data_IF_053629471448
#
_entry.id   IF_053629471448
#
_cell.length_a   1.000
_cell.length_b   1.000
_cell.length_c   1.000
_cell.angle_alpha   90.00
_cell.angle_beta   90.00
_cell.angle_gamma   90.00
#
_symmetry.space_group_name_H-M   'P 1'
#
loop_
_entity.id
_entity.type
_entity.pdbx_description
1 polymer ?
#
# COMPACT_ATOMS: atom_id res chain seq x y z
N UNK A 1 43.98 -44.96 9.34
CA UNK A 1 44.16 -46.16 9.84
C UNK A 1 42.78 -46.68 11.28
N UNK A 2 42.01 -47.05 10.57
CA UNK A 2 40.97 -47.99 11.17
C UNK A 2 41.06 -49.12 12.01
N UNK A 3 40.66 -48.47 13.20
CA UNK A 3 40.26 -50.03 14.09
C UNK A 3 39.45 -49.90 15.39
N UNK A 4 38.27 -50.10 14.66
CA UNK A 4 37.44 -49.79 16.11
C UNK A 4 36.97 -51.53 16.55
N UNK A 5 37.08 -51.60 18.18
CA UNK A 5 36.61 -52.24 18.73
C UNK A 5 36.81 -52.29 20.50
N UNK A 6 36.02 -51.83 21.13
CA UNK A 6 34.73 -52.66 21.09
C UNK A 6 33.75 -52.81 22.69
N UNK A 7 32.54 -52.86 22.69
CA UNK A 7 32.18 -53.51 23.55
C UNK A 7 32.19 -53.24 24.96
N UNK A 8 31.16 -52.28 25.52
CA UNK A 8 30.65 -52.19 26.99
C UNK A 8 29.19 -51.57 27.19
N UNK A 9 28.71 -52.68 26.70
CA UNK A 9 26.91 -51.94 27.04
C UNK A 9 26.86 -52.32 28.27
N UNK A 10 26.38 -51.23 28.93
CA UNK A 10 25.34 -51.27 30.28
C UNK A 10 24.01 -50.51 30.49
N UNK A 11 23.04 -51.23 30.01
CA UNK A 11 21.63 -50.51 29.62
C UNK A 11 21.33 -49.24 30.05
N UNK A 12 20.59 -48.58 29.39
CA UNK A 12 19.63 -47.70 30.07
C UNK A 12 18.30 -47.60 28.80
N UNK A 13 17.31 -48.81 29.07
CA UNK A 13 15.62 -48.17 28.26
C UNK A 13 15.41 -47.27 27.00
N UNK A 14 14.95 -48.36 26.17
CA UNK A 14 13.84 -47.83 25.40
C UNK A 14 13.74 -46.94 25.52
N UNK A 15 13.94 -45.69 24.46
CA UNK A 15 12.50 -45.08 23.94
C UNK A 15 12.75 -44.68 23.12
N UNK A 16 12.37 -45.17 21.61
CA UNK A 16 12.42 -44.09 20.67
C UNK A 16 11.44 -43.57 20.51
N UNK A 17 11.82 -41.93 19.96
CA UNK A 17 10.69 -41.10 19.17
C UNK A 17 11.11 -40.94 17.97
N UNK A 18 11.55 -40.89 16.39
CA UNK A 18 11.92 -40.66 15.44
C UNK A 18 10.30 -39.68 15.28
N UNK A 19 10.91 -38.45 15.30
CA UNK A 19 10.09 -37.82 14.42
C UNK A 19 10.65 -37.05 13.38
N UNK A 20 10.29 -37.12 11.92
CA UNK A 20 10.81 -37.02 10.51
C UNK A 20 9.93 -35.81 10.36
N UNK A 21 11.60 -35.24 9.56
CA UNK A 21 10.84 -34.10 8.40
C UNK A 21 10.62 -32.77 8.34
N UNK A 22 11.45 -32.28 7.57
CA UNK A 22 10.73 -30.91 7.27
C UNK A 22 10.45 -29.84 7.48
N UNK A 23 11.64 -28.79 7.18
CA UNK A 23 11.38 -27.11 6.31
C UNK A 23 10.60 -25.99 7.23
N UNK A 24 10.99 -25.27 6.84
CA UNK A 24 10.53 -23.96 6.18
C UNK A 24 11.26 -22.98 5.74
N UNK A 25 12.10 -22.89 4.79
CA UNK A 25 12.89 -21.63 4.52
C UNK A 25 11.86 -20.46 4.71
N UNK A 26 12.11 -19.36 5.75
CA UNK A 26 11.61 -18.57 5.69
C UNK A 26 12.51 -16.96 4.50
N UNK A 27 12.47 -16.79 3.28
CA UNK A 27 13.46 -16.00 2.80
C UNK A 27 12.30 -14.47 3.39
N UNK A 28 13.34 -14.13 3.79
CA UNK A 28 12.59 -12.59 4.43
C UNK A 28 12.69 -12.01 3.14
N UNK A 29 11.48 -11.36 2.60
CA UNK A 29 10.77 -10.56 1.82
C UNK A 29 10.80 -9.28 2.72
N UNK A 30 11.97 -8.48 2.50
CA UNK A 30 12.24 -7.16 2.68
C UNK A 30 11.33 -6.61 1.68
N UNK A 31 10.46 -6.20 2.12
CA UNK A 31 8.88 -5.35 1.53
C UNK A 31 9.54 -3.84 1.05
N UNK A 32 9.98 -3.66 0.75
CA UNK A 32 10.30 -1.75 -0.26
C UNK A 32 9.55 -1.78 -0.66
N UNK A 33 8.75 -0.85 0.60
CA UNK A 33 7.59 0.12 0.28
C UNK A 33 7.98 1.19 -0.58
N UNK A 34 7.77 0.99 -1.61
CA UNK A 34 7.48 2.06 -2.83
C UNK A 34 5.90 2.92 -2.72
N UNK A 35 5.88 3.31 -1.48
CA UNK A 35 4.51 4.76 -1.27
C UNK A 35 4.76 5.53 -2.52
N UNK A 36 3.41 5.57 -3.27
CA UNK A 36 3.71 6.87 -4.28
C UNK A 36 3.36 7.68 -3.32
N UNK A 37 4.34 8.76 -3.28
CA UNK A 37 4.30 10.05 -2.99
C UNK A 37 3.34 10.69 -3.42
N UNK A 38 2.62 11.58 -2.84
CA UNK A 38 1.83 12.77 -4.55
C UNK A 38 2.92 12.64 -5.04
N UNK A 39 3.14 12.77 -6.09
CA UNK A 39 3.74 13.15 -7.16
C UNK A 39 4.16 14.14 -7.22
N UNK A 40 4.31 15.47 -6.97
CA UNK A 40 4.10 16.89 -6.74
C UNK A 40 4.11 17.51 -8.03
N UNK A 41 2.34 17.41 -8.58
CA UNK A 41 2.32 17.98 -9.59
C UNK A 41 1.71 16.79 -10.96
N UNK A 42 1.12 15.52 -10.41
CA UNK A 42 0.61 14.38 -11.40
C UNK A 42 -0.31 13.78 -10.50
N UNK A 43 -1.55 13.52 -10.63
CA UNK A 43 -2.87 12.69 -9.70
C UNK A 43 -3.49 12.19 -11.15
N UNK A 44 -3.95 10.41 -10.26
CA UNK A 44 -4.68 9.98 -10.90
C UNK A 44 -6.88 10.65 -10.77
N UNK A 45 -7.29 10.71 -11.87
CA UNK A 45 -8.70 11.18 -11.44
C UNK A 45 -9.68 10.38 -12.17
N UNK A 46 -10.73 9.60 -12.50
CA UNK A 46 -11.22 8.76 -13.38
C UNK A 46 -10.74 8.43 -14.40
N UNK A 47 -9.56 7.86 -14.38
CA UNK A 47 -9.04 7.11 -15.35
C UNK A 47 -8.10 7.83 -16.19
N UNK A 48 -8.00 9.44 -15.97
CA UNK A 48 -6.81 10.79 -16.54
C UNK A 48 -5.73 11.10 -15.52
N UNK A 49 -4.65 11.23 -16.32
CA UNK A 49 -3.91 12.07 -15.15
C UNK A 49 -3.80 13.35 -15.21
N UNK A 50 -4.24 14.03 -13.93
CA UNK A 50 -4.64 15.73 -14.18
C UNK A 50 -2.85 16.03 -13.30
N UNK A 51 -3.25 17.31 -13.26
CA UNK A 51 -1.98 18.09 -12.63
C UNK A 51 -2.56 18.98 -11.46
N UNK A 52 -1.68 18.79 -10.27
CA UNK A 52 -1.45 19.51 -8.98
C UNK A 52 -0.47 20.82 -9.09
N UNK A 53 -1.06 22.26 -8.21
CA UNK A 53 -0.28 22.65 -7.54
C UNK A 53 1.05 22.10 -6.81
N UNK A 54 2.07 23.58 -6.83
CA UNK A 54 3.37 23.09 -5.49
C UNK A 54 3.46 24.50 -5.45
N UNK A 55 3.55 25.07 -3.99
CA UNK A 55 3.20 24.11 -3.07
C UNK A 55 2.03 23.85 -2.14
N UNK A 56 1.72 22.58 -1.71
CA UNK A 56 1.63 22.48 -1.16
C UNK A 56 0.52 23.61 0.06
N UNK A 57 -0.54 23.86 0.78
CA UNK A 57 -1.10 24.29 1.85
C UNK A 57 -1.35 23.60 2.77
N UNK A 58 -0.79 24.04 3.79
CA UNK A 58 -1.33 22.92 5.15
C UNK A 58 -2.71 23.62 5.46
N UNK A 59 -3.38 22.47 6.45
CA UNK A 59 -4.71 22.90 6.28
C UNK A 59 -4.98 22.27 8.45
N UNK A 60 -5.81 22.29 8.82
CA UNK A 60 -5.83 21.62 10.25
C UNK A 60 -6.15 20.50 10.15
N UNK A 61 -5.82 19.38 10.74
CA UNK A 61 -5.94 18.52 10.66
C UNK A 61 -7.64 17.80 10.98
N UNK A 62 -7.66 16.72 9.90
CA UNK A 62 -9.31 15.80 9.69
C UNK A 62 -9.57 17.56 8.70
N UNK A 63 -9.85 18.42 8.47
CA UNK A 63 -10.29 19.38 8.01
C UNK A 63 -10.65 19.27 6.65
N UNK A 64 -9.71 18.37 5.52
CA UNK A 64 -9.71 17.81 4.36
C UNK A 64 -11.71 17.49 4.15
N UNK A 65 -12.02 17.81 2.65
CA UNK A 65 -13.18 17.30 2.31
C UNK A 65 -13.38 16.61 0.87
N UNK A 66 -12.33 16.63 0.40
CA UNK A 66 -11.76 16.08 -0.98
C UNK A 66 -10.99 14.34 -0.47
N UNK A 67 -11.36 13.27 -1.41
CA UNK A 67 -10.39 12.62 -0.77
C UNK A 67 -9.44 12.27 -1.82
N UNK A 68 -8.26 11.80 -1.14
CA UNK A 68 -7.20 11.60 -1.56
C UNK A 68 -7.03 10.43 -1.16
N UNK A 69 -5.98 9.51 -2.28
CA UNK A 69 -5.51 7.89 -2.06
C UNK A 69 -4.40 7.72 -2.24
N UNK A 70 -3.60 7.68 -1.09
CA UNK A 70 -1.78 7.38 -0.94
C UNK A 70 -1.99 6.15 -1.39
N UNK A 71 -1.65 5.48 -2.46
CA UNK A 71 -0.97 3.55 -2.66
C UNK A 71 0.12 3.51 -2.16
N UNK A 72 0.53 2.62 -1.08
CA UNK A 72 1.87 2.42 -0.18
C UNK A 72 2.72 1.36 -0.93
N UNK A 73 1.70 0.59 -1.69
CA UNK A 73 2.37 -1.02 -2.17
C UNK A 73 2.10 -1.13 -3.74
N UNK A 74 1.61 -0.23 -4.17
CA UNK A 74 1.42 -0.64 -5.74
C UNK A 74 2.19 -1.23 -6.21
N UNK A 75 1.55 -0.91 -7.99
CA UNK A 75 2.57 -1.10 -9.04
C UNK A 75 3.72 0.13 -9.25
N UNK A 76 4.11 0.31 -10.22
CA UNK A 76 5.10 0.79 -10.73
C UNK A 76 4.26 1.87 -12.11
N UNK A 77 4.69 2.98 -11.69
CA UNK A 77 3.45 3.44 -12.37
C UNK A 77 2.02 4.43 -11.67
N UNK A 78 1.89 3.80 -10.26
CA UNK A 78 0.79 3.96 -9.36
C UNK A 78 0.85 5.77 -9.19
N UNK A 79 0.63 6.45 -9.31
CA UNK A 79 -0.12 8.00 -8.55
C UNK A 79 -1.51 7.86 -7.35
N UNK A 80 -0.73 9.09 -7.18
CA UNK A 80 -1.90 9.43 -6.12
C UNK A 80 -3.46 9.24 -6.72
N UNK A 81 -4.39 9.39 -6.08
CA UNK A 81 -6.03 9.02 -6.49
C UNK A 81 -6.98 9.75 -5.87
N UNK A 82 -7.18 10.96 -6.95
CA UNK A 82 -8.23 12.27 -6.38
C UNK A 82 -9.61 11.48 -6.56
N UNK A 83 -10.31 11.16 -5.41
CA UNK A 83 -11.70 10.79 -5.20
C UNK A 83 -12.68 11.56 -6.01
N UNK A 84 -12.81 13.16 -5.99
CA UNK A 84 -13.20 13.92 -6.88
C UNK A 84 -12.28 15.11 -7.54
N UNK A 85 -12.47 15.96 -8.53
CA UNK A 85 -12.48 16.75 -8.89
C UNK A 85 -13.03 17.93 -9.68
N UNK A 86 -12.35 19.02 -10.33
CA UNK A 86 -13.41 20.20 -10.73
C UNK A 86 -14.10 19.76 -11.30
N UNK A 87 -15.38 20.53 -11.62
CA UNK A 87 -16.94 19.84 -12.14
C UNK A 87 -17.70 19.08 -11.90
N UNK A 88 -16.91 18.17 -10.69
CA UNK A 88 -17.72 17.02 -9.83
C UNK A 88 -18.45 17.37 -8.69
N UNK A 89 -19.27 17.28 -8.19
CA UNK A 89 -20.23 17.35 -7.21
C UNK A 89 -19.79 17.02 -5.93
N UNK A 90 -19.64 17.90 -5.17
CA UNK A 90 -18.34 17.49 -3.90
C UNK A 90 -16.85 18.13 -3.95
N UNK A 91 -16.46 18.86 -4.74
CA UNK A 91 -15.52 19.18 -4.77
C UNK A 91 -15.33 20.37 -4.26
N UNK A 92 -14.01 20.40 -3.35
CA UNK A 92 -13.75 21.82 -2.63
C UNK A 92 -12.08 22.07 -2.81
N UNK A 93 -11.71 21.88 -4.38
CA UNK A 93 -10.93 22.66 -4.73
C UNK A 93 -9.65 22.08 -4.23
N UNK A 94 -9.51 21.01 -3.69
CA UNK A 94 -8.29 20.30 -3.39
C UNK A 94 -8.06 20.51 -2.32
N UNK A 95 -9.43 20.28 -1.34
CA UNK A 95 -9.03 20.41 -0.11
C UNK A 95 -9.30 18.89 0.42
N UNK A 96 -7.78 18.13 0.05
CA UNK A 96 -7.55 17.03 0.90
C UNK A 96 -7.65 16.46 1.65
N UNK A 97 -8.74 15.32 1.94
CA UNK A 97 -8.92 14.37 2.96
C UNK A 97 -7.77 13.22 2.35
N UNK A 98 -6.64 13.11 3.17
CA UNK A 98 -5.99 11.97 2.94
C UNK A 98 -6.06 10.74 3.43
N UNK A 99 -5.85 9.71 2.73
CA UNK A 99 -6.19 7.91 3.00
C UNK A 99 -4.91 7.55 2.43
N UNK A 100 -4.28 6.19 3.11
CA UNK A 100 -3.86 5.35 2.60
C UNK A 100 -4.34 4.12 2.45
N UNK A 101 -3.75 3.53 0.78
CA UNK A 101 -4.42 2.22 0.62
C UNK A 101 -3.38 1.47 0.36
N UNK A 102 -3.68 0.12 0.73
CA UNK A 102 -2.61 -0.99 1.14
C UNK A 102 -2.93 -2.01 0.53
N UNK A 103 -2.88 -2.29 -0.49
CA UNK A 103 -3.21 -4.31 -1.18
C UNK A 103 -3.09 -4.95 -0.45
N UNK A 104 -3.65 -5.56 0.04
CA UNK A 104 -3.46 -6.90 0.76
C UNK A 104 -3.44 -8.23 -0.51
N UNK A 105 -3.66 -8.44 -1.81
CA UNK A 105 -3.23 -9.19 -2.59
C UNK A 105 -2.17 -8.45 -3.88
N UNK A 106 -1.87 -9.58 -4.75
CA UNK A 106 -1.18 -9.10 -5.78
C UNK A 106 -1.78 -7.35 -6.44
N UNK A 107 -0.91 -6.40 -6.28
CA UNK A 107 -1.06 -5.25 -6.99
C UNK A 107 -1.60 -5.04 -8.17
N UNK A 108 -2.51 -3.88 -8.67
CA UNK A 108 -3.26 -3.58 -9.97
C UNK A 108 -3.21 -1.93 -9.79
N UNK A 109 -3.01 -1.42 -10.90
CA UNK A 109 -3.54 0.12 -10.95
C UNK A 109 -4.58 0.82 -11.04
N UNK A 110 -4.99 1.37 -9.73
CA UNK A 110 -6.26 2.14 -9.04
C UNK A 110 -6.06 3.60 -9.81
N UNK A 111 -6.92 4.06 -10.42
CA UNK A 111 -7.16 4.68 -11.15
C UNK A 111 -8.02 6.23 -11.07
N UNK A 112 -9.13 5.85 -10.05
CA UNK A 112 -10.00 6.50 -9.69
C UNK A 112 -10.45 5.88 -8.33
N UNK A 113 -11.37 7.26 -7.69
CA UNK A 113 -12.19 6.94 -6.73
C UNK A 113 -13.11 5.60 -6.12
N UNK A 114 -13.97 5.32 -7.11
CA UNK A 114 -14.65 4.36 -7.36
C UNK A 114 -14.11 3.35 -7.57
N UNK A 115 -12.94 2.90 -8.24
CA UNK A 115 -11.96 2.06 -8.49
C UNK A 115 -11.59 1.68 -7.08
N UNK A 116 -11.02 2.94 -6.25
CA UNK A 116 -10.26 1.89 -4.85
C UNK A 116 -11.87 1.98 -3.94
N UNK A 117 -12.76 2.47 -3.97
CA UNK A 117 -13.95 2.02 -3.33
C UNK A 117 -14.20 0.45 -3.47
N UNK A 118 -13.84 -0.23 -4.80
CA UNK A 118 -14.76 -0.78 -5.51
C UNK A 118 -13.58 -2.20 -4.97
N UNK A 119 -12.40 -1.56 -4.81
CA UNK A 119 -11.27 -2.74 -4.05
C UNK A 119 -11.26 -3.33 -2.75
N UNK A 120 -11.80 -1.83 -1.82
CA UNK A 120 -12.01 -2.06 -0.56
C UNK A 120 -12.93 -3.36 -0.50
N UNK A 121 -13.96 -2.98 -0.76
CA UNK A 121 -15.11 -3.91 -0.89
C UNK A 121 -15.18 -5.24 -1.83
N UNK A 122 -14.12 -5.69 -1.94
CA UNK A 122 -13.69 -6.96 -2.62
C UNK A 122 -12.70 -7.56 -1.42
N UNK A 123 -11.89 -6.53 -0.39
CA UNK A 123 -10.89 -6.96 0.47
C UNK A 123 -9.55 -6.74 -0.28
N UNK A 124 -9.24 -6.42 -1.56
CA UNK A 124 -7.80 -6.36 -2.20
C UNK A 124 -7.04 -4.84 -1.80
N UNK A 125 -7.63 -4.08 -0.90
CA UNK A 125 -7.19 -2.91 -0.26
C UNK A 125 -7.76 -3.20 0.94
N UNK A 126 -6.82 -2.36 1.59
CA UNK A 126 -7.14 -1.88 3.07
C UNK A 126 -6.87 -0.13 3.02
N UNK A 127 -8.05 0.57 3.30
CA UNK A 127 -7.93 2.49 3.43
C UNK A 127 -7.93 2.54 4.53
N UNK A 128 -7.00 3.50 4.89
CA UNK A 128 -6.55 4.16 6.49
C UNK A 128 -6.92 5.93 6.15
N UNK A 129 -7.39 6.32 6.88
CA UNK A 129 -7.39 7.81 7.26
C UNK A 129 -6.74 8.23 8.20
N UNK A 130 -5.90 9.48 7.88
CA UNK A 130 -4.42 10.40 8.08
C UNK A 130 -5.07 11.98 8.01
N UNK A 131 -5.87 12.21 9.17
CA UNK A 131 -5.80 13.64 9.14
C UNK A 131 -5.40 14.50 9.90
N UNK A 132 -4.11 13.73 10.14
CA UNK A 132 -2.95 15.03 10.43
C UNK A 132 -2.21 15.31 8.86
N UNK A 133 -2.42 14.66 7.87
CA UNK A 133 -1.80 15.00 6.79
C UNK A 133 -2.46 15.30 5.90
N UNK A 134 -3.73 15.91 6.38
CA UNK A 134 -4.50 16.80 5.06
C UNK A 134 -3.86 18.09 4.74
N UNK A 135 -3.66 18.47 3.50
CA UNK A 135 -3.51 19.48 3.08
C UNK A 135 -4.59 20.20 1.51
N UNK A 136 -4.35 21.70 1.37
CA UNK A 136 -4.58 22.45 0.20
C UNK A 136 -3.90 22.34 -0.55
N UNK A 137 -4.16 21.66 -1.98
CA UNK A 137 -4.04 21.77 -3.44
C UNK A 137 -4.67 21.52 -4.38
N UNK A 138 -4.95 22.61 -5.36
CA UNK A 138 -6.00 22.68 -6.02
C UNK A 138 -5.55 21.63 -7.56
N UNK A 139 -6.61 21.23 -8.22
CA UNK A 139 -6.13 20.45 -9.55
C UNK A 139 -6.06 21.47 -10.97
N UNK A 140 -5.19 21.86 -11.70
CA UNK A 140 -4.39 22.46 -11.92
C UNK A 140 -5.01 22.69 -13.80
N UNK A 141 -4.85 21.07 -14.17
CA UNK A 141 -5.25 20.84 -15.99
C UNK A 141 -6.06 19.48 -15.92
N UNK A 142 -6.85 19.92 -16.34
CA UNK A 142 -8.01 18.44 -17.06
C UNK A 142 -6.99 17.92 -17.97
N UNK A 143 -6.49 16.67 -17.89
CA UNK A 143 -5.82 15.56 -18.59
C UNK A 143 -4.70 15.81 -19.41
N UNK A 144 -3.69 15.76 -18.53
CA UNK A 144 -2.05 15.65 -19.80
C UNK A 144 -2.36 14.41 -20.36
N UNK A 145 -2.43 14.10 -21.67
CA UNK A 145 -2.30 13.17 -22.53
C UNK A 145 -1.04 12.62 -22.37
#
# INVERSE_FOLDING_TARGET
MDAVSGLAQRGARIAAISIVVAGLLVAGLSQVAFGAEPGFGKLFLNGQVVGTVVPPAQVAPGSGRDPFYKVTNGVSGQLGVAGVGPGGPGYHGGDWQVFTVTFNKAPYLLTSGSAVAAAEARGDVTVARHPEQDFRCPITSTAVG
#
